data_IF_590912238142
#
_entry.id   IF_590912238142
#
_cell.length_a   1.000
_cell.length_b   1.000
_cell.length_c   1.000
_cell.angle_alpha   90.00
_cell.angle_beta   90.00
_cell.angle_gamma   90.00
#
_symmetry.space_group_name_H-M   'P 1'
#
loop_
_entity.id
_entity.type
_entity.pdbx_description
1 polymer ?
#
# COMPACT_ATOMS: atom_id res chain seq x y z
N UNK A 1 -4.01 -7.22 15.06
CA UNK A 1 -2.89 -6.54 14.21
C UNK A 1 -2.34 -5.89 15.48
N UNK A 2 -3.00 -5.49 16.14
CA UNK A 2 -2.05 -4.92 17.68
C UNK A 2 -1.45 -5.59 18.35
N UNK A 3 -1.89 -7.51 18.20
CA UNK A 3 -0.82 -8.39 19.13
C UNK A 3 0.49 -8.55 18.47
N UNK A 4 0.04 -8.34 16.97
CA UNK A 4 1.20 -8.52 16.00
C UNK A 4 2.17 -7.33 16.39
N UNK A 5 1.56 -6.24 16.68
CA UNK A 5 3.15 -5.00 16.61
C UNK A 5 3.54 -4.73 18.12
N UNK A 6 3.01 -5.60 18.81
CA UNK A 6 3.52 -5.78 20.12
C UNK A 6 4.60 -6.64 20.05
N UNK A 7 4.08 -8.44 19.33
CA UNK A 7 5.64 -8.87 18.98
C UNK A 7 6.30 -8.64 18.17
N UNK A 8 5.95 -7.43 17.28
CA UNK A 8 7.04 -6.78 16.56
C UNK A 8 8.26 -6.00 17.04
N UNK A 9 7.67 -5.35 18.01
CA UNK A 9 8.13 -4.41 19.73
C UNK A 9 9.31 -5.12 19.66
N UNK A 10 8.73 -6.12 20.78
CA UNK A 10 9.51 -7.50 21.61
C UNK A 10 10.69 -7.34 20.99
N UNK A 11 10.46 -8.11 19.76
CA UNK A 11 11.34 -8.98 18.59
C UNK A 11 12.83 -7.95 18.48
N UNK A 12 12.68 -6.52 18.16
CA UNK A 12 13.30 -5.81 17.91
C UNK A 12 14.65 -5.49 19.32
N UNK A 13 15.36 -5.05 18.67
CA UNK A 13 16.80 -4.33 19.43
C UNK A 13 16.23 -3.07 19.51
N UNK A 14 17.08 -2.65 20.82
CA UNK A 14 16.68 -1.49 21.28
C UNK A 14 17.32 -0.56 20.32
N UNK A 15 16.54 0.77 20.29
CA UNK A 15 17.05 1.59 18.41
C UNK A 15 16.67 1.14 17.56
N UNK A 16 15.93 -0.30 16.89
CA UNK A 16 15.69 -1.14 16.28
C UNK A 16 14.37 -0.16 15.78
N UNK A 17 14.07 -0.42 13.98
CA UNK A 17 13.13 0.58 13.09
C UNK A 17 12.10 -0.47 12.55
N UNK A 18 10.90 -0.57 12.91
CA UNK A 18 10.08 -1.55 12.37
C UNK A 18 9.38 -0.61 10.90
N UNK A 19 9.20 -1.40 9.99
CA UNK A 19 9.21 -0.58 8.51
C UNK A 19 7.53 -1.62 7.87
N UNK A 20 6.53 -0.69 7.49
CA UNK A 20 5.57 -1.19 7.11
C UNK A 20 5.37 -0.41 5.36
N UNK A 21 4.73 -0.85 4.16
CA UNK A 21 4.04 -0.24 3.71
C UNK A 21 2.57 0.05 3.63
N UNK A 22 2.08 0.67 3.17
CA UNK A 22 0.60 1.14 3.02
C UNK A 22 0.20 1.69 1.55
N UNK A 23 -0.76 1.30 0.90
CA UNK A 23 -1.61 1.89 -0.27
C UNK A 23 -2.86 2.16 0.06
N UNK A 24 -3.25 2.90 -0.76
CA UNK A 24 -4.42 3.59 -0.22
C UNK A 24 -5.12 4.86 -1.58
N UNK A 25 -6.01 5.74 -1.45
CA UNK A 25 -6.45 6.32 -2.00
C UNK A 25 -7.93 5.96 -2.87
N UNK A 26 -8.73 6.53 -3.45
CA UNK A 26 -10.50 6.36 -4.33
C UNK A 26 -10.24 4.90 -4.86
N UNK A 27 -9.56 4.84 -5.59
CA UNK A 27 -9.13 3.94 -6.88
C UNK A 27 -8.85 2.33 -6.23
N UNK A 28 -8.34 2.22 -4.89
CA UNK A 28 -7.58 1.13 -4.46
C UNK A 28 -9.06 0.86 -3.83
N UNK A 29 -10.05 1.34 -4.02
CA UNK A 29 -11.51 0.53 -2.95
C UNK A 29 -12.65 0.23 -3.67
N UNK A 30 -11.89 1.23 -5.46
CA UNK A 30 -12.87 0.83 -6.08
C UNK A 30 -13.00 -0.71 -6.86
N UNK A 31 -14.26 -1.65 -7.14
CA UNK A 31 -14.32 -2.79 -8.37
C UNK A 31 -13.54 -2.35 -9.64
N UNK A 32 -12.05 -2.53 -10.06
CA UNK A 32 -11.69 -2.23 -11.19
C UNK A 32 -10.65 -3.31 -11.27
N UNK A 33 -10.00 -2.99 -12.37
CA UNK A 33 -8.82 -4.17 -13.56
C UNK A 33 -7.80 -3.31 -13.84
N UNK A 34 -6.97 -2.85 -13.24
CA UNK A 34 -5.98 -2.22 -13.77
C UNK A 34 -4.52 -3.30 -14.56
N UNK A 35 -4.22 -2.87 -15.39
CA UNK A 35 -3.79 -3.43 -16.98
C UNK A 35 -2.64 -2.86 -17.19
N UNK A 36 -1.26 -3.72 -16.75
CA UNK A 36 -0.32 -3.49 -16.97
C UNK A 36 0.68 -4.36 -17.84
N UNK A 37 1.19 -3.63 -19.36
CA UNK A 37 1.55 -3.97 -20.28
C UNK A 37 3.41 -4.24 -20.28
N UNK A 38 3.64 -5.81 -19.73
CA UNK A 38 5.01 -5.75 -20.43
C UNK A 38 5.46 -6.79 -21.55
N UNK A 39 6.88 -7.34 -21.78
CA UNK A 39 7.16 -7.62 -22.29
C UNK A 39 6.68 -9.19 -22.36
N UNK A 40 6.04 -9.76 -23.62
CA UNK A 40 5.69 -11.11 -23.48
C UNK A 40 4.31 -11.54 -22.65
N UNK A 41 4.24 -10.62 -21.63
CA UNK A 41 3.06 -11.21 -20.51
C UNK A 41 2.11 -9.54 -20.21
N UNK A 42 0.73 -9.79 -20.14
CA UNK A 42 0.29 -8.90 -19.35
C UNK A 42 -0.51 -8.81 -17.36
N UNK A 43 0.11 -7.95 -17.02
CA UNK A 43 -0.35 -8.32 -15.23
C UNK A 43 -1.56 -7.23 -15.29
N UNK A 44 -2.39 -8.30 -14.31
CA UNK A 44 -4.05 -7.69 -14.07
C UNK A 44 -3.48 -7.51 -12.55
N UNK A 45 -3.77 -6.35 -11.78
CA UNK A 45 -4.31 -6.24 -10.50
C UNK A 45 -5.97 -6.27 -10.78
N UNK A 46 -6.65 -6.67 -9.63
CA UNK A 46 -7.83 -6.46 -9.59
C UNK A 46 -8.55 -6.27 -8.37
N UNK A 47 -9.12 -5.38 -7.67
CA UNK A 47 -9.86 -4.98 -6.70
C UNK A 47 -11.39 -6.35 -7.44
N UNK A 48 -11.42 -6.96 -6.35
CA UNK A 48 -12.47 -8.38 -6.46
C UNK A 48 -13.74 -7.11 -5.67
N UNK A 49 -13.70 -7.13 -4.58
CA UNK A 49 -14.57 -6.42 -3.72
C UNK A 49 -13.65 -5.17 -2.19
N UNK A 50 -14.36 -4.95 -2.06
CA UNK A 50 -14.19 -3.67 -0.76
C UNK A 50 -15.89 -3.58 -0.44
N UNK A 51 -15.73 -4.05 1.49
CA UNK A 51 -16.97 -4.07 2.17
C UNK A 51 -16.84 -2.73 3.08
N UNK A 52 -17.30 -1.33 2.79
CA UNK A 52 -17.06 -0.37 3.22
C UNK A 52 -17.44 -0.32 4.99
N UNK A 53 -18.41 -1.38 5.42
CA UNK A 53 -18.20 -1.38 6.79
C UNK A 53 -17.19 -1.84 8.01
N UNK A 54 -16.51 -2.83 6.86
CA UNK A 54 -15.13 -3.37 7.89
C UNK A 54 -14.07 -3.00 7.65
N UNK A 55 -14.02 -2.24 6.16
CA UNK A 55 -12.46 -1.95 5.40
C UNK A 55 -12.28 -3.54 4.67
N UNK A 56 -13.13 -4.63 5.05
CA UNK A 56 -12.28 -5.80 4.04
C UNK A 56 -11.89 -5.86 2.74
N UNK A 57 -11.02 -5.79 2.14
CA UNK A 57 -10.55 -5.95 0.75
C UNK A 57 -10.43 -7.62 0.43
N UNK A 58 -10.77 -7.88 -0.81
CA UNK A 58 -10.45 -8.73 -1.78
C UNK A 58 -9.68 -8.18 -3.06
N UNK A 59 -8.45 -8.47 -3.40
CA UNK A 59 -7.19 -8.30 -4.23
C UNK A 59 -7.04 -9.51 -5.06
N UNK A 60 -6.50 -9.43 -6.16
CA UNK A 60 -6.04 -10.79 -6.94
C UNK A 60 -4.99 -10.31 -8.26
N UNK A 61 -4.12 -11.04 -8.21
CA UNK A 61 -3.60 -11.18 -9.85
C UNK A 61 -3.65 -11.99 -10.70
N UNK A 62 -3.83 -11.03 -12.10
CA UNK A 62 -3.56 -13.00 -13.15
C UNK A 62 -2.82 -12.17 -13.96
N UNK A 63 -2.25 -12.88 -14.72
CA UNK A 63 -1.66 -12.80 -15.98
C UNK A 63 -1.71 -13.72 -17.40
N UNK A 64 -1.52 -12.90 -18.11
CA UNK A 64 -1.58 -13.55 -19.79
C UNK A 64 -0.33 -13.24 -20.64
N UNK A 65 0.00 -14.41 -21.40
CA UNK A 65 1.12 -14.42 -21.40
C UNK A 65 0.66 -14.30 -23.47
N UNK A 66 1.22 -13.77 -24.45
CA UNK A 66 1.38 -13.65 -25.62
C UNK A 66 0.80 -15.28 -26.35
N UNK A 67 -0.34 -15.30 -26.96
CA UNK A 67 -1.22 -16.61 -27.64
C UNK A 67 -1.24 -17.81 -26.36
N UNK A 68 -1.56 -17.26 -24.92
CA UNK A 68 -2.38 -18.34 -23.99
C UNK A 68 -3.20 -17.45 -23.39
N UNK A 69 -4.51 -17.74 -22.31
CA UNK A 69 -5.91 -17.39 -22.27
C UNK A 69 -5.12 -16.96 -20.74
N UNK A 70 -5.83 -15.96 -20.40
CA UNK A 70 -6.02 -15.51 -18.96
C UNK A 70 -5.89 -16.52 -18.11
N UNK A 71 -4.73 -16.54 -16.99
CA UNK A 71 -4.70 -17.30 -16.12
C UNK A 71 -5.07 -16.57 -14.56
N UNK A 72 -6.02 -16.57 -14.00
CA UNK A 72 -7.17 -15.99 -12.83
C UNK A 72 -6.20 -16.16 -11.66
N UNK A 73 -6.94 -15.14 -10.88
CA UNK A 73 -6.54 -15.65 -9.38
C UNK A 73 -4.84 -16.46 -8.90
N UNK A 74 -4.13 -16.33 -9.62
CA UNK A 74 -2.34 -16.31 -9.45
C UNK A 74 -2.22 -16.34 -8.35
N UNK A 75 -2.58 -15.25 -7.81
CA UNK A 75 -2.38 -14.45 -6.16
C UNK A 75 -3.70 -13.95 -5.57
N UNK A 76 -4.26 -14.17 -4.55
CA UNK A 76 -4.93 -13.60 -3.97
C UNK A 76 -5.01 -13.02 -2.65
N UNK A 77 -5.21 -11.62 -2.48
CA UNK A 77 -4.98 -10.90 -0.86
C UNK A 77 -6.46 -10.61 -0.36
N UNK A 78 -6.64 -11.52 0.64
CA UNK A 78 -7.67 -10.63 1.69
C UNK A 78 -7.06 -9.97 2.79
N UNK A 79 -7.35 -8.51 3.00
CA UNK A 79 -6.71 -7.88 3.41
C UNK A 79 -8.23 -6.92 3.94
N UNK A 80 -7.41 -6.04 5.04
CA UNK A 80 -8.40 -4.91 5.51
C UNK A 80 -7.38 -3.57 5.12
N UNK A 81 -8.15 -2.85 4.49
CA UNK A 81 -8.01 -0.97 4.22
C UNK A 81 -7.59 -0.97 5.80
N UNK A 82 -6.35 -0.09 6.07
CA UNK A 82 -6.09 1.03 7.35
C UNK A 82 -6.00 2.57 6.87
N UNK A 83 -6.17 3.13 7.92
CA UNK A 83 -6.13 4.41 7.24
C UNK A 83 -4.59 4.81 8.38
N UNK A 84 -3.88 5.62 8.03
CA UNK A 84 -2.28 6.05 8.67
C UNK A 84 -2.23 6.45 10.28
N UNK A 85 -3.43 7.02 10.78
CA UNK A 85 -3.95 7.25 12.10
C UNK A 85 -4.02 6.05 12.79
N UNK A 86 -4.99 4.91 12.11
CA UNK A 86 -4.66 3.93 13.26
C UNK A 86 -4.14 3.15 12.79
N UNK A 87 -2.89 3.28 12.08
CA UNK A 87 -1.54 1.90 12.31
C UNK A 87 -1.26 3.27 13.14
N UNK A 88 -0.82 4.82 13.08
CA UNK A 88 0.05 4.97 14.51
C UNK A 88 -0.53 5.11 15.80
N UNK A 89 -2.11 5.21 16.33
CA UNK A 89 -2.80 4.98 17.54
C UNK A 89 -2.32 3.09 17.81
N UNK A 90 -2.14 2.33 16.89
CA UNK A 90 -1.73 1.00 16.90
C UNK A 90 -0.47 0.80 17.75
N UNK A 91 0.31 1.66 16.61
CA UNK A 91 1.93 1.72 17.11
C UNK A 91 2.89 1.77 18.30
N UNK A 92 1.72 2.94 18.57
CA UNK A 92 2.33 3.98 20.14
C UNK A 92 1.43 2.67 20.91
N UNK A 93 0.79 2.50 21.03
CA UNK A 93 -0.03 1.47 21.93
C UNK A 93 0.86 -0.13 21.89
N UNK A 94 1.56 -0.04 20.74
CA UNK A 94 2.40 -1.33 20.78
C UNK A 94 3.63 -1.59 21.46
N UNK A 95 3.86 0.13 21.91
CA UNK A 95 4.90 0.65 22.73
C UNK A 95 6.24 1.27 21.85
N UNK A 96 5.66 1.37 20.42
CA UNK A 96 6.91 2.49 19.80
C UNK A 96 6.74 3.38 20.13
N UNK A 97 8.06 4.42 19.96
CA UNK A 97 8.76 5.65 20.48
C UNK A 97 8.13 6.70 19.43
N UNK A 98 8.30 6.62 18.24
CA UNK A 98 7.77 7.27 17.63
C UNK A 98 7.69 6.58 15.53
N UNK A 99 6.58 7.23 15.16
CA UNK A 99 6.16 6.65 13.74
C UNK A 99 6.27 7.65 13.14
N UNK A 100 6.77 7.59 11.88
CA UNK A 100 7.48 8.66 10.78
C UNK A 100 6.27 7.79 9.35
N UNK A 101 5.76 9.00 8.50
CA UNK A 101 5.00 8.33 7.28
C UNK A 101 6.42 9.05 6.47
N UNK A 102 6.27 8.18 5.22
CA UNK A 102 7.15 8.86 4.28
C UNK A 102 6.34 8.65 3.04
N UNK A 103 5.94 9.50 2.27
CA UNK A 103 5.22 9.64 1.20
C UNK A 103 6.23 10.15 0.21
N UNK A 104 5.36 9.90 -1.31
CA UNK A 104 6.35 9.95 -2.50
C UNK A 104 6.51 10.93 -2.88
N UNK A 105 7.57 11.64 -3.56
CA UNK A 105 8.00 12.71 -4.28
C UNK A 105 6.59 12.89 -5.55
N UNK A 106 6.89 14.09 -6.08
CA UNK A 106 6.41 14.16 -7.40
C UNK A 106 7.57 14.36 -8.15
N UNK A 107 7.61 13.92 -9.41
CA UNK A 107 8.04 14.11 -10.99
C UNK A 107 7.64 15.81 -11.55
N UNK A 108 8.50 16.11 -12.05
CA UNK A 108 7.62 16.99 -13.28
C UNK A 108 6.57 16.79 -14.14
N UNK A 109 5.79 17.47 -14.25
CA UNK A 109 4.78 17.19 -15.04
C UNK A 109 5.23 17.12 -16.75
N UNK A 110 4.54 15.85 -16.99
CA UNK A 110 4.87 14.91 -18.83
C UNK A 110 3.99 16.28 -19.50
N UNK A 111 4.46 15.74 -20.52
CA UNK A 111 4.15 16.67 -22.44
C UNK A 111 2.39 16.88 -22.13
N UNK A 112 1.40 15.90 -20.88
CA UNK A 112 -0.01 15.70 -21.36
C UNK A 112 -0.58 16.26 -19.54
N UNK A 113 0.49 16.94 -18.99
CA UNK A 113 0.16 17.63 -17.42
C UNK A 113 0.43 16.29 -16.44
N UNK A 114 0.37 14.99 -17.08
CA UNK A 114 0.03 14.51 -15.75
C UNK A 114 1.45 14.07 -15.01
N UNK A 115 1.33 14.02 -13.33
CA UNK A 115 2.37 14.18 -12.57
C UNK A 115 2.54 12.50 -11.68
N UNK A 116 3.45 12.23 -11.96
CA UNK A 116 4.29 10.94 -11.35
C UNK A 116 4.80 10.80 -9.89
N UNK A 117 5.14 9.65 -9.79
CA UNK A 117 5.81 9.70 -8.59
C UNK A 117 7.41 9.51 -8.84
N UNK A 118 8.19 10.38 -7.98
CA UNK A 118 9.67 10.46 -8.42
C UNK A 118 10.71 9.11 -8.01
N UNK A 119 9.85 7.78 -7.48
CA UNK A 119 10.40 7.45 -6.68
C UNK A 119 11.33 7.51 -5.62
N UNK A 120 11.30 8.25 -4.42
CA UNK A 120 12.10 8.59 -3.59
C UNK A 120 10.97 9.04 -2.32
N UNK A 121 10.92 8.68 -1.44
CA UNK A 121 10.23 8.86 -0.15
C UNK A 121 10.35 10.04 0.50
N UNK A 122 9.49 10.95 1.50
CA UNK A 122 10.44 11.98 1.75
C UNK A 122 9.27 11.78 3.44
N UNK A 123 9.85 12.14 4.52
CA UNK A 123 9.03 12.26 5.78
C UNK A 123 8.13 13.26 5.14
N UNK A 124 6.76 12.52 5.94
CA UNK A 124 5.90 14.01 5.93
C UNK A 124 4.50 13.72 7.01
N UNK A 125 4.00 14.98 7.63
CA UNK A 125 2.64 14.55 8.48
C UNK A 125 1.36 14.90 7.46
N UNK A 126 1.47 15.98 6.09
CA UNK A 126 0.58 15.99 5.08
C UNK A 126 0.95 15.92 3.89
N UNK A 127 -0.53 15.20 3.12
CA UNK A 127 -0.32 14.73 2.00
C UNK A 127 -1.93 15.35 1.09
N UNK A 128 -1.22 15.72 -0.43
CA UNK A 128 -2.27 15.96 -0.74
C UNK A 128 -3.38 14.60 -1.21
N UNK A 129 -4.42 14.97 -2.07
CA UNK A 129 -5.08 14.16 -2.41
C UNK A 129 -5.08 13.51 -3.47
N UNK A 130 -4.82 12.44 -3.85
CA UNK A 130 -4.61 11.74 -4.84
C UNK A 130 -5.66 10.61 -5.28
N UNK A 131 -5.17 9.85 -6.44
CA UNK A 131 -6.48 9.07 -7.12
C UNK A 131 -6.02 7.33 -5.98
N UNK A 132 -4.52 7.40 -6.38
CA UNK A 132 -4.13 6.09 -5.65
C UNK A 132 -2.57 6.61 -5.09
N UNK A 133 -1.80 5.95 -4.09
CA UNK A 133 -0.71 5.99 -3.11
C UNK A 133 -0.14 4.51 -2.37
N UNK A 134 0.90 5.32 -2.63
CA UNK A 134 1.50 4.13 -1.55
C UNK A 134 2.80 4.89 -0.40
N UNK A 135 2.61 4.58 0.68
CA UNK A 135 3.24 5.66 1.50
C UNK A 135 4.23 4.31 2.27
N UNK A 136 5.13 4.93 3.15
CA UNK A 136 6.15 3.64 3.91
C UNK A 136 5.92 4.28 5.83
N UNK A 137 5.94 3.47 6.40
CA UNK A 137 6.04 4.06 7.84
C UNK A 137 6.93 3.44 8.68
N UNK A 138 7.91 3.89 9.17
CA UNK A 138 8.73 3.74 9.69
C UNK A 138 8.46 3.97 11.43
N UNK A 139 8.23 3.24 12.51
CA UNK A 139 8.67 3.18 13.82
C UNK A 139 9.20 2.88 14.91
N UNK A 140 10.14 3.46 15.73
CA UNK A 140 11.04 3.05 16.11
C UNK A 140 10.72 2.58 17.43
N UNK A 141 11.69 1.52 17.84
CA UNK A 141 11.60 0.93 19.70
C UNK A 141 12.30 1.96 20.24
#
# INVERSE_FOLDING_TARGET
LLEYFKAAHAALNDGGVFFLDLFGGPDSIQENVDVITHEGFKYYWECQMFNPMTNDCRFAIHFKRKGEQKRKDCFIYEWRMWGMMELRDLLEEAGFSKTIGYWEGEEEPDEDGDVGGDGNFYPTEEAEQCEAWVTYIASMK
#
